data_IF_600698787936
#
_entry.id   IF_600698787936
#
_cell.length_a   1.000
_cell.length_b   1.000
_cell.length_c   1.000
_cell.angle_alpha   90.00
_cell.angle_beta   90.00
_cell.angle_gamma   90.00
#
_symmetry.space_group_name_H-M   'P 1'
#
loop_
_entity.id
_entity.type
_entity.pdbx_description
1 polymer ?
#
# COMPACT_ATOMS: atom_id res chain seq x y z
N UNK A 1 -59.96 7.51 34.85
CA UNK A 1 -61.82 7.58 34.84
C UNK A 1 -61.77 7.28 33.55
N UNK A 2 -62.61 5.94 33.43
CA UNK A 2 -62.79 5.06 32.42
C UNK A 2 -62.00 4.12 31.28
N UNK A 3 -61.90 3.14 31.80
CA UNK A 3 -62.86 2.18 31.18
C UNK A 3 -63.54 2.14 29.89
N UNK A 4 -63.05 1.23 29.06
CA UNK A 4 -63.90 0.28 28.23
C UNK A 4 -62.96 -0.59 27.13
N UNK A 5 -62.90 -1.73 27.52
CA UNK A 5 -63.48 -3.03 27.46
C UNK A 5 -64.34 -3.01 25.79
N UNK A 6 -64.05 -4.14 25.10
CA UNK A 6 -65.05 -4.80 23.99
C UNK A 6 -64.20 -5.60 23.54
N UNK A 7 -64.04 -6.93 24.10
CA UNK A 7 -65.02 -8.19 23.17
C UNK A 7 -64.71 -8.82 22.11
N UNK A 8 -63.84 -9.93 21.83
CA UNK A 8 -64.00 -10.78 20.61
C UNK A 8 -64.97 -11.02 19.77
N UNK A 9 -64.95 -11.90 18.50
CA UNK A 9 -65.54 -12.17 17.96
C UNK A 9 -64.07 -13.76 17.30
N UNK A 10 -64.83 -15.06 17.45
CA UNK A 10 -64.10 -16.38 16.68
C UNK A 10 -64.79 -16.25 15.39
N UNK A 11 -64.02 -16.32 14.49
CA UNK A 11 -65.05 -17.27 13.24
C UNK A 11 -64.06 -17.79 12.58
N UNK A 12 -63.53 -19.37 13.21
CA UNK A 12 -62.86 -20.05 12.00
C UNK A 12 -63.96 -20.65 10.73
N UNK A 13 -63.19 -20.39 9.68
CA UNK A 13 -63.44 -21.10 8.39
C UNK A 13 -62.24 -22.07 7.83
N UNK A 14 -61.99 -23.39 7.72
CA UNK A 14 -61.67 -24.21 7.09
C UNK A 14 -62.70 -24.14 5.92
N UNK A 15 -61.53 -23.90 4.67
CA UNK A 15 -61.57 -24.77 3.38
C UNK A 15 -60.42 -24.57 2.64
N UNK A 16 -60.01 -26.06 2.67
CA UNK A 16 -59.32 -26.84 1.58
C UNK A 16 -59.24 -26.33 -0.08
N UNK A 17 -58.17 -25.81 -0.52
CA UNK A 17 -58.19 -25.99 -2.15
C UNK A 17 -56.69 -25.95 -1.87
N UNK A 18 -55.94 -26.81 -2.34
CA UNK A 18 -54.70 -28.15 -3.27
C UNK A 18 -54.44 -26.35 -4.92
N UNK A 19 -53.18 -26.21 -4.79
CA UNK A 19 -52.34 -25.12 -6.26
C UNK A 19 -50.90 -25.54 -5.54
N UNK A 20 -50.72 -26.00 -6.27
CA UNK A 20 -49.10 -26.47 -6.47
C UNK A 20 -48.37 -25.09 -7.03
N UNK A 21 -47.45 -24.43 -6.52
CA UNK A 21 -46.35 -23.81 -7.16
C UNK A 21 -45.80 -23.29 -6.29
N UNK A 22 -44.87 -23.34 -5.29
CA UNK A 22 -43.56 -22.35 -4.40
C UNK A 22 -42.81 -23.25 -4.12
N UNK A 23 -41.55 -23.77 -4.86
CA UNK A 23 -40.53 -24.74 -4.64
C UNK A 23 -39.40 -23.70 -4.64
N UNK A 24 -39.36 -22.57 -5.50
CA UNK A 24 -38.20 -21.97 -5.82
C UNK A 24 -37.88 -20.77 -4.75
N UNK A 25 -38.91 -20.59 -3.63
CA UNK A 25 -38.57 -19.14 -2.64
C UNK A 25 -38.08 -19.81 -1.66
N UNK A 26 -38.32 -21.15 -1.19
CA UNK A 26 -37.08 -21.62 -0.45
C UNK A 26 -35.74 -22.35 -0.15
N UNK A 27 -35.27 -22.51 -1.30
CA UNK A 27 -33.96 -22.77 -2.11
C UNK A 27 -33.15 -21.44 -1.75
N UNK A 28 -33.96 -20.29 -2.35
CA UNK A 28 -32.86 -18.98 -2.14
C UNK A 28 -32.89 -18.76 -0.75
N UNK A 29 -33.71 -18.86 0.70
CA UNK A 29 -33.75 -18.48 1.98
C UNK A 29 -32.53 -19.66 2.41
N UNK A 30 -32.11 -20.78 1.82
CA UNK A 30 -31.21 -21.59 2.50
C UNK A 30 -30.07 -20.98 2.41
N UNK A 31 -29.55 -20.81 1.11
CA UNK A 31 -28.06 -19.96 0.70
C UNK A 31 -27.95 -19.06 1.56
N UNK A 32 -28.95 -17.60 2.23
CA UNK A 32 -28.58 -16.63 2.73
C UNK A 32 -28.32 -17.14 4.31
N UNK A 33 -28.46 -18.72 4.79
CA UNK A 33 -28.04 -18.98 6.29
C UNK A 33 -27.10 -19.58 5.97
N UNK A 34 -25.98 -19.57 5.03
CA UNK A 34 -24.67 -20.57 5.65
C UNK A 34 -23.87 -19.79 6.37
N UNK A 35 -23.60 -20.28 7.57
CA UNK A 35 -22.83 -19.82 8.55
C UNK A 35 -21.66 -19.85 7.96
N UNK A 36 -20.77 -18.46 7.90
CA UNK A 36 -19.25 -18.38 7.63
C UNK A 36 -18.78 -18.78 8.80
N UNK A 37 -18.34 -20.25 8.68
CA UNK A 37 -17.50 -21.04 9.69
C UNK A 37 -16.32 -20.00 9.60
N UNK A 38 -16.03 -20.28 11.07
CA UNK A 38 -14.72 -18.86 11.16
C UNK A 38 -13.76 -19.62 10.65
N UNK A 39 -13.72 -20.84 9.94
CA UNK A 39 -12.33 -21.37 9.22
C UNK A 39 -12.03 -20.80 7.81
N UNK A 40 -13.71 -20.13 7.05
CA UNK A 40 -13.71 -19.82 5.85
C UNK A 40 -12.96 -18.09 5.72
N UNK A 41 -12.79 -17.66 6.74
CA UNK A 41 -11.99 -16.12 6.40
C UNK A 41 -11.01 -16.24 7.38
N UNK A 42 -10.14 -15.28 6.82
CA UNK A 42 -8.51 -15.19 7.49
C UNK A 42 -8.45 -13.61 7.29
N UNK A 43 -7.06 -12.91 8.22
CA UNK A 43 -6.45 -11.91 7.82
C UNK A 43 -5.37 -11.85 8.04
N UNK A 44 -4.70 -11.14 7.20
CA UNK A 44 -2.88 -10.72 6.99
C UNK A 44 -2.75 -9.32 7.44
N UNK A 45 -1.91 -9.17 8.34
CA UNK A 45 -1.08 -7.62 8.68
C UNK A 45 -0.30 -7.65 7.24
N UNK A 46 -0.34 -7.05 6.30
CA UNK A 46 0.66 -6.94 5.26
C UNK A 46 1.64 -6.19 5.32
N UNK A 47 1.37 -5.26 6.24
CA UNK A 47 2.73 -3.89 6.64
C UNK A 47 3.41 -4.70 8.06
N UNK A 48 2.74 -5.00 8.06
CA UNK A 48 3.98 -6.42 8.82
C UNK A 48 4.78 -7.69 8.59
N UNK A 49 3.75 -8.35 7.42
CA UNK A 49 4.80 -9.20 6.69
C UNK A 49 5.72 -8.38 5.69
N UNK A 50 5.70 -7.21 5.34
CA UNK A 50 6.90 -6.55 4.33
C UNK A 50 7.95 -6.25 5.37
N UNK A 51 6.87 -5.56 6.64
CA UNK A 51 8.54 -4.94 7.03
C UNK A 51 9.48 -5.77 7.48
N UNK A 52 8.97 -7.33 7.78
CA UNK A 52 10.21 -8.45 8.75
C UNK A 52 10.74 -9.04 7.40
N UNK A 53 9.70 -9.28 5.99
CA UNK A 53 10.63 -10.19 4.93
C UNK A 53 12.16 -9.72 4.63
N UNK A 54 12.61 -10.83 4.62
CA UNK A 54 13.93 -10.76 3.95
C UNK A 54 14.34 -10.14 2.68
N UNK A 55 13.31 -9.52 1.77
CA UNK A 55 13.49 -8.79 0.65
C UNK A 55 13.37 -7.32 1.32
N UNK A 56 12.59 -7.20 2.27
CA UNK A 56 12.63 -5.69 2.81
C UNK A 56 13.52 -5.23 3.27
N UNK A 57 14.47 -6.08 4.78
CA UNK A 57 15.18 -5.72 5.49
C UNK A 57 16.29 -5.53 4.53
N UNK A 58 16.92 -6.32 3.48
CA UNK A 58 18.18 -6.16 2.65
C UNK A 58 17.39 -5.06 1.10
N UNK A 59 16.66 -5.45 0.40
CA UNK A 59 16.26 -4.23 -0.76
C UNK A 59 15.83 -3.34 -0.20
N UNK A 60 14.85 -3.25 0.30
CA UNK A 60 14.36 -2.35 0.91
C UNK A 60 15.03 -0.78 1.82
N UNK A 61 15.86 -1.52 2.88
CA UNK A 61 16.81 -0.61 3.06
C UNK A 61 17.22 -0.20 2.45
N UNK A 62 18.43 -0.85 1.36
CA UNK A 62 19.31 -0.29 0.36
C UNK A 62 18.79 0.73 -0.29
N UNK A 63 17.40 0.65 -1.00
CA UNK A 63 17.10 1.59 -1.60
C UNK A 63 16.40 2.69 -0.77
N UNK A 64 15.91 2.62 0.41
CA UNK A 64 16.12 3.95 1.38
C UNK A 64 16.82 4.21 1.65
N UNK A 65 17.78 4.17 1.60
CA UNK A 65 19.33 4.60 1.85
C UNK A 65 19.69 5.41 0.82
N UNK A 66 19.99 4.69 -0.33
CA UNK A 66 20.30 5.53 -1.78
C UNK A 66 19.52 6.52 -2.19
N UNK A 67 17.59 6.18 -1.84
CA UNK A 67 16.83 7.51 -1.70
C UNK A 67 17.29 9.10 -0.56
N UNK A 68 17.86 8.48 0.58
CA UNK A 68 18.34 9.38 1.70
C UNK A 68 19.34 10.16 0.77
N UNK A 69 20.70 9.41 0.79
CA UNK A 69 21.76 9.95 -0.18
C UNK A 69 21.41 10.91 -1.24
N UNK A 70 20.76 10.28 -2.18
CA UNK A 70 20.29 11.19 -3.27
C UNK A 70 20.28 12.59 -3.23
N UNK A 71 18.91 12.69 -2.24
CA UNK A 71 18.02 13.82 -1.34
C UNK A 71 19.11 14.49 -0.81
N UNK A 72 20.10 14.15 -0.23
CA UNK A 72 20.66 14.86 0.36
C UNK A 72 21.75 15.71 -0.88
N UNK A 73 22.36 14.81 -1.79
CA UNK A 73 23.28 15.24 -2.43
C UNK A 73 22.68 16.27 -3.44
N UNK A 74 21.36 16.60 -3.82
CA UNK A 74 20.86 17.24 -4.46
C UNK A 74 20.67 18.33 -3.95
N UNK A 75 20.12 18.64 -2.37
CA UNK A 75 20.04 19.52 -1.56
C UNK A 75 21.47 20.13 -1.41
N UNK A 76 22.11 19.64 -1.17
CA UNK A 76 23.69 19.95 -1.05
C UNK A 76 23.89 20.72 -2.29
N UNK A 77 24.26 20.15 -3.27
CA UNK A 77 24.82 20.33 -4.91
C UNK A 77 24.13 21.73 -4.97
N UNK A 78 22.05 21.98 -4.69
CA UNK A 78 21.83 23.12 -4.97
C UNK A 78 22.03 24.43 -4.46
N UNK A 79 22.26 24.02 -3.03
CA UNK A 79 22.42 25.48 -2.19
C UNK A 79 24.32 25.67 -2.41
N UNK A 80 25.33 24.62 -2.70
CA UNK A 80 26.40 25.47 -3.43
C UNK A 80 26.26 26.23 -4.70
N UNK A 81 25.35 25.92 -5.72
CA UNK A 81 24.93 26.70 -6.48
C UNK A 81 24.43 27.74 -6.23
N UNK A 82 23.43 28.27 -5.77
CA UNK A 82 23.26 29.11 -5.06
C UNK A 82 24.07 29.74 -4.02
N UNK A 83 24.96 29.77 -3.36
CA UNK A 83 26.00 30.01 -2.77
C UNK A 83 26.98 31.14 -3.49
N UNK A 84 27.30 29.95 -4.42
CA UNK A 84 28.30 30.42 -6.14
C UNK A 84 27.49 31.96 -6.45
N UNK A 85 26.12 31.70 -6.76
CA UNK A 85 25.62 32.81 -7.80
C UNK A 85 25.47 33.84 -6.78
N UNK A 86 25.47 33.89 -5.57
CA UNK A 86 25.06 34.66 -4.41
C UNK A 86 26.60 35.82 -3.95
N UNK A 87 27.58 34.86 -3.94
CA UNK A 87 29.34 34.89 -3.93
C UNK A 87 29.42 35.95 -5.22
N UNK A 88 29.10 35.38 -6.93
CA UNK A 88 29.65 35.93 -7.41
C UNK A 88 29.08 37.56 -7.56
N UNK A 89 27.61 37.50 -7.59
CA UNK A 89 26.72 39.12 -7.31
C UNK A 89 27.22 40.06 -6.27
N UNK A 90 28.18 39.27 -4.93
CA UNK A 90 28.33 40.36 -3.95
C UNK A 90 30.16 40.74 -4.63
N UNK A 91 31.08 39.85 -5.40
CA UNK A 91 32.27 40.11 -6.02
C UNK A 91 32.08 41.39 -6.95
N UNK A 92 31.20 41.21 -7.35
CA UNK A 92 30.69 42.28 -8.84
C UNK A 92 30.49 43.50 -8.65
N UNK A 93 29.30 42.94 -7.46
CA UNK A 93 28.93 44.43 -6.23
C UNK A 93 29.98 45.73 -5.62
N UNK A 94 31.17 44.95 -5.38
CA UNK A 94 32.51 45.16 -4.77
C UNK A 94 33.11 45.74 -5.72
N UNK A 95 33.16 45.75 -7.28
CA UNK A 95 34.19 45.72 -7.94
C UNK A 95 35.69 44.97 -8.16
N UNK A 96 35.26 43.80 -7.69
CA UNK A 96 36.41 42.69 -6.67
C UNK A 96 36.87 41.86 -8.48
N UNK A 97 35.68 42.14 -9.36
CA UNK A 97 35.82 41.08 -10.23
C UNK A 97 35.76 41.81 -11.73
N UNK A 98 35.97 41.89 -13.01
CA UNK A 98 35.91 42.92 -14.09
C UNK A 98 34.10 42.18 -14.87
N UNK A 99 33.20 42.88 -15.65
CA UNK A 99 32.25 42.51 -15.71
C UNK A 99 32.21 41.53 -16.93
N UNK A 100 33.60 41.07 -17.87
CA UNK A 100 33.56 39.85 -18.75
C UNK A 100 34.13 38.85 -17.91
N UNK A 101 34.86 38.93 -16.28
CA UNK A 101 34.34 37.41 -15.86
C UNK A 101 33.41 37.40 -15.18
N UNK A 102 32.70 38.40 -14.65
CA UNK A 102 31.20 38.26 -14.22
C UNK A 102 31.15 37.68 -15.15
N UNK A 103 30.49 37.76 -15.83
CA UNK A 103 29.68 37.52 -17.09
C UNK A 103 30.13 35.81 -17.72
N UNK A 104 31.60 35.42 -17.53
CA UNK A 104 32.08 34.24 -17.74
C UNK A 104 31.64 33.21 -17.14
N UNK A 105 32.01 33.65 -15.77
CA UNK A 105 31.52 32.84 -14.19
C UNK A 105 29.83 32.71 -14.12
N UNK A 106 29.22 33.68 -14.57
CA UNK A 106 27.81 33.56 -14.63
C UNK A 106 27.43 32.42 -15.66
N UNK A 107 27.83 32.88 -16.90
CA UNK A 107 27.57 31.24 -17.73
C UNK A 107 27.83 29.72 -17.46
N UNK A 108 29.05 29.81 -16.82
CA UNK A 108 29.50 28.59 -16.16
C UNK A 108 28.93 28.13 -15.01
N UNK A 109 27.93 29.27 -14.28
CA UNK A 109 27.17 28.80 -13.18
C UNK A 109 25.69 28.00 -13.95
N UNK A 110 25.44 28.87 -14.98
CA UNK A 110 24.31 28.51 -15.61
C UNK A 110 24.55 27.07 -16.10
N UNK A 111 25.36 26.87 -17.14
CA UNK A 111 26.05 25.84 -17.35
C UNK A 111 25.53 24.41 -16.49
N UNK A 112 26.14 24.72 -15.09
CA UNK A 112 26.06 23.67 -14.11
C UNK A 112 24.90 23.56 -13.21
N UNK A 113 24.39 24.43 -13.63
CA UNK A 113 22.57 24.46 -12.55
C UNK A 113 21.88 23.56 -13.72
N UNK A 114 22.15 23.93 -15.12
CA UNK A 114 21.11 22.68 -16.63
C UNK A 114 21.42 21.45 -16.23
N UNK A 115 23.27 21.21 -16.38
CA UNK A 115 23.40 19.94 -15.82
C UNK A 115 23.19 19.31 -14.57
N UNK A 116 22.79 20.03 -13.13
CA UNK A 116 22.45 19.49 -12.36
C UNK A 116 21.07 19.28 -12.62
N UNK A 117 19.88 19.74 -12.83
CA UNK A 117 18.79 19.81 -12.95
C UNK A 117 18.81 18.15 -13.68
N UNK A 118 19.45 18.36 -14.72
CA UNK A 118 19.45 17.24 -16.20
C UNK A 118 19.38 16.01 -15.12
N UNK A 119 20.76 15.74 -14.29
CA UNK A 119 21.52 14.89 -13.94
C UNK A 119 20.36 14.44 -12.45
N UNK A 120 20.18 15.40 -12.04
CA UNK A 120 19.12 15.22 -10.47
C UNK A 120 17.37 14.66 -10.93
N UNK A 121 17.19 14.80 -12.27
CA UNK A 121 15.68 14.06 -12.59
C UNK A 121 15.93 13.09 -13.31
N UNK A 122 16.89 12.69 -13.86
CA UNK A 122 17.38 10.85 -14.37
C UNK A 122 17.41 10.54 -12.79
N UNK A 123 18.16 10.77 -11.97
CA UNK A 123 18.46 10.01 -10.96
C UNK A 123 17.25 9.65 -10.22
N UNK A 124 16.71 10.80 -10.16
CA UNK A 124 15.06 10.63 -10.01
C UNK A 124 14.37 9.78 -10.19
N UNK A 125 13.71 9.77 -11.84
CA UNK A 125 13.50 8.63 -12.67
C UNK A 125 13.84 7.54 -12.05
N UNK A 126 15.42 6.93 -12.29
CA UNK A 126 15.64 5.79 -11.44
C UNK A 126 15.59 5.08 -10.68
N UNK A 127 15.61 5.99 -9.16
CA UNK A 127 14.81 5.58 -8.36
C UNK A 127 13.39 5.33 -8.32
N UNK A 128 12.76 5.97 -9.08
CA UNK A 128 11.13 5.94 -9.17
C UNK A 128 10.80 4.49 -9.77
N UNK A 129 11.76 4.15 -10.54
CA UNK A 129 11.69 2.75 -11.36
C UNK A 129 12.46 2.01 -10.27
N UNK A 130 13.18 2.08 -9.97
CA UNK A 130 13.68 0.85 -8.97
C UNK A 130 12.72 0.92 -7.55
N UNK A 131 11.93 1.41 -6.59
CA UNK A 131 10.68 2.04 -6.67
C UNK A 131 9.49 1.12 -6.87
N UNK A 132 9.41 1.35 -8.25
CA UNK A 132 7.91 0.61 -8.65
C UNK A 132 8.42 -1.08 -8.85
N UNK A 133 9.81 -1.57 -9.19
CA UNK A 133 10.14 -2.77 -9.84
C UNK A 133 10.46 -3.68 -7.67
N UNK A 134 11.01 -2.69 -7.06
CA UNK A 134 10.97 -3.11 -5.50
C UNK A 134 9.48 -4.24 -4.85
N UNK A 135 8.39 -2.68 -5.16
CA UNK A 135 6.70 -2.61 -4.73
C UNK A 135 6.48 -3.59 -5.54
N UNK A 136 6.27 -4.15 -6.71
CA UNK A 136 6.18 -5.73 -7.49
C UNK A 136 6.56 -6.03 -7.01
N UNK A 137 8.12 -6.62 -6.75
CA UNK A 137 8.07 -8.27 -6.11
C UNK A 137 7.60 -8.11 -4.57
N UNK A 138 8.00 -6.99 -4.21
CA UNK A 138 6.83 -7.03 -2.35
C UNK A 138 5.54 -7.91 -2.50
N UNK A 139 4.79 -7.08 -3.64
CA UNK A 139 3.51 -7.91 -3.40
C UNK A 139 3.38 -9.17 -4.21
N UNK A 140 4.24 -9.72 -5.31
CA UNK A 140 4.26 -10.85 -5.96
C UNK A 140 4.66 -12.01 -4.67
N UNK A 141 5.94 -11.59 -4.06
CA UNK A 141 6.34 -12.34 -2.70
C UNK A 141 4.88 -12.95 -1.70
N UNK A 142 4.51 -11.14 -1.29
CA UNK A 142 3.09 -11.80 -0.17
C UNK A 142 1.81 -12.33 -1.47
N UNK A 143 1.37 -12.13 -2.12
CA UNK A 143 0.53 -12.84 -3.18
C UNK A 143 1.09 -14.61 -3.17
N UNK A 144 2.54 -14.78 -3.58
CA UNK A 144 2.68 -15.98 -2.91
C UNK A 144 2.21 -16.96 -1.89
N UNK A 145 3.19 -16.44 -0.46
CA UNK A 145 3.35 -16.69 0.53
C UNK A 145 1.49 -16.88 0.71
N UNK A 146 0.77 -16.14 0.25
CA UNK A 146 -0.68 -16.27 0.74
C UNK A 146 -1.39 -17.60 -0.06
N UNK A 147 -1.26 -17.73 -1.05
CA UNK A 147 -1.51 -18.76 -2.15
C UNK A 147 -1.31 -20.07 -1.69
N UNK A 148 0.18 -20.10 -1.01
CA UNK A 148 1.17 -21.36 -0.64
C UNK A 148 0.03 -21.90 0.61
N UNK A 149 -0.02 -20.48 1.61
CA UNK A 149 -0.67 -20.92 2.90
C UNK A 149 -2.15 -21.61 2.30
N UNK A 150 -2.77 -20.52 1.43
CA UNK A 150 -4.01 -21.40 1.39
C UNK A 150 -4.24 -22.69 0.10
N UNK A 151 -3.19 -23.51 -0.43
CA UNK A 151 -3.05 -24.26 -1.58
C UNK A 151 -4.49 -25.54 -0.93
N UNK A 152 -4.49 -25.70 -0.07
CA UNK A 152 -5.79 -26.68 0.53
C UNK A 152 -7.22 -25.65 0.12
N UNK A 153 -7.33 -24.49 0.01
CA UNK A 153 -8.61 -24.08 -0.40
C UNK A 153 -9.12 -24.04 1.07
N UNK A 154 -8.53 -23.87 2.56
CA UNK A 154 -8.91 -24.01 3.58
C UNK A 154 -9.33 -22.02 4.15
N UNK A 155 -9.29 -21.34 3.42
CA UNK A 155 -10.04 -19.83 3.20
C UNK A 155 -10.64 -19.68 2.33
N UNK A 156 -11.42 -18.98 2.07
CA UNK A 156 -12.84 -18.82 0.83
C UNK A 156 -12.33 -17.30 0.95
N UNK A 157 -11.80 -16.61 2.01
CA UNK A 157 -11.20 -15.14 1.72
C UNK A 157 -10.26 -14.79 3.44
N UNK A 158 -9.38 -14.30 2.23
CA UNK A 158 -8.32 -13.83 3.22
C UNK A 158 -7.99 -11.90 2.66
N UNK A 159 -8.11 -11.36 3.57
CA UNK A 159 -8.28 -9.88 3.69
C UNK A 159 -7.56 -9.02 4.82
N UNK A 160 -7.01 -7.83 4.15
CA UNK A 160 -5.87 -6.95 4.59
C UNK A 160 -6.77 -6.68 6.14
N UNK A 161 -5.41 -6.60 7.25
CA UNK A 161 -5.88 -6.28 8.30
C UNK A 161 -6.51 -4.71 8.45
N UNK A 162 -5.96 -3.96 7.34
CA UNK A 162 -6.48 -2.76 7.01
C UNK A 162 -7.58 -2.27 7.05
N UNK A 163 -8.43 -3.35 6.54
CA UNK A 163 -9.55 -2.88 5.97
C UNK A 163 -10.66 -3.66 7.04
N UNK A 164 -9.88 -4.39 8.19
CA UNK A 164 -10.52 -4.56 9.47
C UNK A 164 -11.25 -3.63 10.60
N UNK A 165 -12.41 -3.22 11.08
CA UNK A 165 -12.70 -2.68 12.80
C UNK A 165 -11.78 -3.39 13.50
N UNK A 166 -12.69 -4.76 13.85
CA UNK A 166 -12.02 -5.23 14.63
C UNK A 166 -12.10 -7.13 14.20
N UNK A 167 -11.42 -7.89 14.57
CA UNK A 167 -11.33 -9.38 14.43
C UNK A 167 -10.73 -10.15 15.42
N UNK A 168 -11.15 -11.33 15.83
CA UNK A 168 -11.00 -12.38 16.46
C UNK A 168 -9.18 -12.62 15.55
N UNK A 169 -8.22 -12.62 16.92
CA UNK A 169 -6.69 -13.06 16.58
C UNK A 169 -6.75 -14.71 16.25
N UNK A 170 -7.26 -15.62 16.33
CA UNK A 170 -7.66 -17.08 15.81
C UNK A 170 -7.64 -16.52 14.32
N UNK A 171 -8.36 -15.51 13.71
CA UNK A 171 -8.45 -15.41 12.28
C UNK A 171 -6.90 -14.58 11.58
N UNK A 172 -5.97 -14.70 12.35
CA UNK A 172 -4.75 -14.00 12.20
C UNK A 172 -3.65 -15.11 11.36
N UNK A 173 -3.33 -15.05 10.17
CA UNK A 173 -2.72 -15.55 9.26
C UNK A 173 -0.69 -14.92 9.27
N UNK A 174 -0.94 -13.66 9.89
CA UNK A 174 0.19 -13.18 9.80
C UNK A 174 1.90 -13.65 10.15
N UNK A 175 1.60 -14.45 11.20
CA UNK A 175 2.93 -15.64 11.34
C UNK A 175 2.98 -16.69 10.29
N UNK A 176 1.90 -17.06 9.85
CA UNK A 176 2.41 -18.08 8.80
C UNK A 176 3.15 -17.52 7.59
N UNK A 177 2.07 -16.49 7.01
CA UNK A 177 2.77 -15.56 6.13
C UNK A 177 4.87 -15.49 6.05
N UNK A 178 4.67 -14.89 7.31
CA UNK A 178 5.79 -14.39 7.77
C UNK A 178 7.10 -15.79 7.07
N UNK A 179 6.61 -17.05 7.90
CA UNK A 179 7.47 -18.31 7.31
C UNK A 179 7.91 -18.80 6.23
N UNK A 180 6.72 -18.31 5.06
CA UNK A 180 6.52 -18.51 3.73
C UNK A 180 7.46 -17.51 3.12
N UNK A 181 7.18 -15.86 3.63
CA UNK A 181 8.25 -15.15 2.71
C UNK A 181 9.89 -15.34 3.19
N UNK A 182 9.88 -15.64 4.23
CA UNK A 182 11.44 -16.18 4.10
C UNK A 182 12.37 -16.95 3.73
N UNK A 183 11.19 -17.98 3.82
CA UNK A 183 11.81 -19.13 2.36
C UNK A 183 11.98 -19.03 1.10
N UNK A 184 10.78 -17.97 0.58
CA UNK A 184 11.15 -17.54 -0.60
C UNK A 184 12.10 -16.91 -0.93
N UNK A 185 12.30 -16.14 -0.40
CA UNK A 185 13.77 -15.21 -0.42
C UNK A 185 15.07 -15.66 -1.41
N UNK A 186 15.52 -17.30 -0.98
CA UNK A 186 16.42 -18.15 -1.15
C UNK A 186 16.46 -18.68 -2.69
N UNK A 187 15.08 -18.16 -3.58
CA UNK A 187 14.71 -18.88 -5.04
C UNK A 187 14.03 -17.68 -5.76
N UNK A 188 15.01 -16.36 -5.93
CA UNK A 188 14.91 -15.27 -6.23
C UNK A 188 16.00 -14.70 -7.10
#
# INVERSE_FOLDING_TARGET
>A
MKKMLFTALVAACAMTACGTKTTETAAAAEEATREIGSSDIAYVQVEAVLAQCDLFLNEGKALQEKTQKAQKSWAQKEQNLQSEAAQLQEKYQKGLITTNDAQAQQQSIEKRVAAYQSSAQKEAQALDEENFVFTNRAQDLLHRAVQDINAGKKYKLIINSTALIDADTTLNITPACLLYTSDAADEL
#
